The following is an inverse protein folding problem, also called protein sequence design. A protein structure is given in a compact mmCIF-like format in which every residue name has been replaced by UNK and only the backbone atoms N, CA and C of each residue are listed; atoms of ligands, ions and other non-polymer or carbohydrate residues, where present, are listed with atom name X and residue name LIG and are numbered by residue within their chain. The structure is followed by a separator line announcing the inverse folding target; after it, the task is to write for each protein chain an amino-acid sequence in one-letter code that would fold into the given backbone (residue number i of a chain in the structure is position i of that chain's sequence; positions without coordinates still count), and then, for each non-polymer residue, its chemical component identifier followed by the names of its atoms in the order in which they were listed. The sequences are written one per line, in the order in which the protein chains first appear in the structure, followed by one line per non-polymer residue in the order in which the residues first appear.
data_IF_040190896058
#
_entry.id   IF_040190896058
#
_cell.length_a   1.000
_cell.length_b   1.000
_cell.length_c   1.000
_cell.angle_alpha   90.00
_cell.angle_beta   90.00
_cell.angle_gamma   90.00
#
_symmetry.space_group_name_H-M   'P 1'
#
loop_
_entity.id
_entity.type
_entity.pdbx_description
1 polymer ?
#
# COMPACT_ATOMS: atom_id res chain seq x y z
N UNK A 1 24.79 70.84 29.73
CA UNK A 1 23.43 70.58 28.33
C UNK A 1 24.08 70.65 26.73
N UNK A 2 23.86 69.04 26.41
CA UNK A 2 24.84 69.13 24.78
C UNK A 2 25.73 69.86 24.27
N UNK A 3 26.82 69.44 24.19
CA UNK A 3 27.51 69.36 22.52
C UNK A 3 28.08 67.99 22.05
N UNK A 4 28.36 67.52 20.82
CA UNK A 4 28.64 66.39 20.11
C UNK A 4 30.30 66.77 20.09
N UNK A 5 30.91 66.03 19.92
CA UNK A 5 31.97 65.19 18.28
C UNK A 5 32.25 64.03 18.80
N UNK A 6 32.40 63.56 17.27
CA UNK A 6 33.85 62.80 16.62
C UNK A 6 34.11 61.31 16.98
N UNK A 7 33.80 59.96 16.44
CA UNK A 7 34.22 58.96 16.00
C UNK A 7 33.52 58.44 14.90
N UNK A 8 34.77 58.69 13.86
CA UNK A 8 35.79 58.20 14.35
C UNK A 8 36.28 56.65 13.50
N UNK A 9 35.72 56.97 11.87
CA UNK A 9 35.90 55.68 10.77
C UNK A 9 37.00 54.54 10.60
N UNK A 10 36.33 53.23 10.97
CA UNK A 10 37.16 51.89 10.89
C UNK A 10 35.95 50.86 10.09
N UNK A 11 36.44 50.09 9.45
CA UNK A 11 35.97 49.51 8.45
C UNK A 11 36.25 48.26 8.96
N UNK A 12 35.27 47.48 9.12
CA UNK A 12 35.41 45.68 9.46
C UNK A 12 34.59 45.44 7.93
N UNK A 13 35.39 44.72 7.25
CA UNK A 13 35.49 43.68 6.11
C UNK A 13 34.20 42.56 6.41
N UNK A 14 33.01 42.29 6.41
CA UNK A 14 32.97 41.36 6.81
C UNK A 14 32.07 40.25 5.29
N UNK A 15 32.96 39.48 5.09
CA UNK A 15 33.06 38.34 3.72
C UNK A 15 31.65 37.59 4.26
N UNK A 16 30.80 37.86 2.97
CA UNK A 16 29.82 36.96 2.95
C UNK A 16 30.13 35.46 2.46
N UNK A 17 30.34 34.46 3.39
CA UNK A 17 30.07 33.05 2.76
C UNK A 17 28.45 32.83 2.11
N UNK A 18 28.47 32.65 0.63
CA UNK A 18 26.80 32.62 0.29
C UNK A 18 26.96 30.96 0.45
N UNK A 19 26.63 30.14 1.62
CA UNK A 19 26.55 29.00 1.29
C UNK A 19 25.67 28.50 0.15
N UNK A 20 26.20 27.96 -0.79
CA UNK A 20 25.01 27.05 -2.27
C UNK A 20 24.66 26.15 -1.46
N UNK A 21 23.30 25.98 -0.86
CA UNK A 21 23.12 24.90 -0.34
C UNK A 21 22.14 24.04 -1.52
N UNK A 22 23.05 23.33 -1.96
CA UNK A 22 22.44 22.25 -3.10
C UNK A 22 20.69 20.92 -2.27
N UNK A 23 19.56 21.58 -3.02
CA UNK A 23 19.04 20.71 -2.72
C UNK A 23 19.49 19.19 -2.81
N UNK A 24 19.25 18.58 -1.29
CA UNK A 24 19.76 17.28 -0.87
C UNK A 24 18.18 16.62 -1.53
N UNK A 25 18.03 16.24 -2.53
CA UNK A 25 17.10 15.01 -3.14
C UNK A 25 16.95 14.01 -1.64
N UNK A 26 16.26 13.89 -0.98
CA UNK A 26 15.69 12.84 -0.09
C UNK A 26 15.87 11.67 -0.54
N UNK A 27 16.51 10.95 -1.06
CA UNK A 27 16.44 9.36 -1.28
C UNK A 27 16.27 8.65 -0.12
N UNK A 28 14.81 8.00 -0.80
CA UNK A 28 14.46 6.87 0.74
C UNK A 28 14.95 5.73 0.46
N UNK A 29 15.81 5.37 1.43
CA UNK A 29 17.02 4.43 2.04
C UNK A 29 16.25 3.23 2.77
N UNK A 30 15.16 2.65 2.06
CA UNK A 30 15.22 1.35 2.91
C UNK A 30 16.18 0.70 3.08
N UNK A 31 15.79 0.50 4.26
CA UNK A 31 17.10 -0.69 5.21
C UNK A 31 16.58 -2.04 5.29
N UNK A 32 17.03 -2.82 4.16
CA UNK A 32 16.70 -4.15 4.05
C UNK A 32 17.37 -4.26 5.62
N UNK A 33 16.87 -5.60 6.68
CA UNK A 33 16.87 -6.06 7.85
C UNK A 33 16.83 -7.12 7.48
N UNK A 34 16.74 -8.24 7.11
CA UNK A 34 16.34 -9.27 6.83
C UNK A 34 17.03 -10.87 6.23
N UNK A 35 17.76 -11.18 6.65
CA UNK A 35 18.31 -12.51 6.83
C UNK A 35 17.68 -13.65 6.54
N UNK A 36 17.03 -14.37 5.37
CA UNK A 36 16.22 -15.62 6.12
C UNK A 36 15.55 -16.42 4.65
N UNK A 37 15.68 -15.65 3.64
CA UNK A 37 15.22 -16.55 1.85
C UNK A 37 16.26 -16.33 0.58
N UNK A 38 16.11 -17.50 0.24
CA UNK A 38 17.11 -17.62 -0.91
C UNK A 38 16.46 -17.00 -1.91
N UNK A 39 17.02 -15.57 -2.23
CA UNK A 39 17.13 -14.72 -2.80
C UNK A 39 17.31 -15.32 -4.69
N UNK A 40 16.32 -14.75 -5.51
CA UNK A 40 16.64 -14.97 -6.81
C UNK A 40 17.90 -13.93 -7.22
N UNK A 41 18.67 -14.21 -7.78
CA UNK A 41 19.84 -13.25 -8.04
C UNK A 41 19.34 -12.62 -9.67
N UNK A 42 19.64 -11.79 -9.78
CA UNK A 42 19.10 -11.02 -10.89
C UNK A 42 19.62 -9.81 -11.56
N UNK A 43 20.45 -9.47 -12.55
CA UNK A 43 21.20 -8.30 -13.26
C UNK A 43 20.20 -7.74 -13.75
N UNK A 44 20.02 -6.50 -13.69
CA UNK A 44 19.29 -5.28 -14.49
C UNK A 44 20.39 -4.24 -15.09
N UNK A 45 20.24 -4.55 -16.26
CA UNK A 45 21.50 -3.35 -16.98
C UNK A 45 20.61 -2.05 -17.03
N UNK A 46 21.42 -1.16 -16.97
CA UNK A 46 21.11 0.40 -17.33
C UNK A 46 20.25 0.28 -19.18
N UNK A 47 19.16 0.87 -19.15
CA UNK A 47 18.66 0.63 -20.49
C UNK A 47 19.27 1.78 -21.24
N UNK A 48 19.34 1.37 -22.56
CA UNK A 48 19.66 2.38 -23.39
C UNK A 48 18.95 3.82 -22.98
N UNK A 49 19.37 5.40 -23.57
CA UNK A 49 18.89 6.58 -23.70
C UNK A 49 18.12 6.64 -21.65
N UNK A 50 18.39 5.85 -21.35
CA UNK A 50 17.69 6.23 -19.95
C UNK A 50 18.34 7.36 -18.81
N UNK A 51 19.39 7.21 -19.58
CA UNK A 51 20.28 8.38 -18.17
C UNK A 51 19.68 9.92 -17.90
N UNK A 52 18.88 10.26 -19.30
CA UNK A 52 18.74 11.84 -19.62
C UNK A 52 17.50 11.75 -18.72
N UNK A 53 16.31 11.07 -18.14
CA UNK A 53 15.02 11.05 -17.91
C UNK A 53 15.02 11.32 -16.62
N UNK A 54 14.29 12.03 -16.23
CA UNK A 54 13.89 12.80 -14.77
C UNK A 54 13.88 11.44 -13.49
N UNK A 55 13.37 10.53 -14.16
CA UNK A 55 13.25 8.95 -13.81
C UNK A 55 13.81 7.71 -14.32
N UNK A 56 14.75 7.50 -13.80
CA UNK A 56 15.37 6.13 -14.64
C UNK A 56 14.46 4.98 -14.33
N UNK A 57 14.02 4.33 -15.78
CA UNK A 57 13.15 3.31 -15.50
C UNK A 57 13.75 2.04 -14.66
N UNK A 58 15.12 1.92 -14.73
CA UNK A 58 15.88 0.61 -14.51
C UNK A 58 15.71 0.41 -12.93
N UNK A 59 15.78 2.04 -11.78
CA UNK A 59 16.24 2.32 -11.00
C UNK A 59 14.62 1.68 -10.27
N UNK A 60 13.60 1.99 -10.24
CA UNK A 60 12.34 1.60 -10.08
C UNK A 60 12.33 0.33 -9.82
N UNK A 61 12.39 -0.90 -10.85
CA UNK A 61 12.90 -1.80 -10.99
C UNK A 61 13.62 -2.85 -10.17
N UNK A 62 14.86 -2.02 -10.03
CA UNK A 62 15.06 -2.87 -8.98
C UNK A 62 15.34 -2.62 -7.54
N UNK A 63 14.50 -1.31 -7.40
CA UNK A 63 14.01 -1.21 -6.45
C UNK A 63 12.66 -1.72 -5.46
N UNK A 64 11.72 -2.10 -6.55
CA UNK A 64 10.78 -2.78 -6.33
C UNK A 64 11.42 -4.38 -6.16
N UNK A 65 11.83 -5.47 -7.06
CA UNK A 65 12.87 -6.53 -7.05
C UNK A 65 12.89 -6.62 -5.86
N UNK A 66 14.37 -5.97 -5.45
CA UNK A 66 15.08 -5.55 -3.82
C UNK A 66 13.48 -5.57 -2.84
N UNK A 67 13.20 -4.82 -2.95
CA UNK A 67 11.90 -4.68 -1.74
C UNK A 67 10.67 -5.89 -1.87
N UNK A 68 10.86 -6.68 -2.51
CA UNK A 68 10.28 -8.18 -2.70
C UNK A 68 10.32 -9.02 -1.71
N UNK A 69 12.07 -8.71 -1.54
CA UNK A 69 12.40 -9.56 -0.26
C UNK A 69 12.56 -11.28 -1.18
N UNK A 70 12.37 -11.02 -2.48
CA UNK A 70 12.52 -12.20 -3.44
C UNK A 70 13.78 -12.21 -4.07
N UNK A 71 14.55 -11.02 -4.25
CA UNK A 71 15.36 -10.97 -5.80
C UNK A 71 16.78 -10.27 -4.99
N UNK A 72 17.53 -10.78 -5.45
CA UNK A 72 18.70 -9.94 -4.72
C UNK A 72 19.73 -9.43 -6.15
N UNK A 73 19.76 -7.96 -6.55
CA UNK A 73 20.43 -7.06 -7.63
C UNK A 73 22.00 -7.40 -7.63
N UNK A 74 22.29 -8.12 -9.07
CA UNK A 74 23.34 -8.07 -9.04
C UNK A 74 23.81 -6.80 -9.46
N UNK A 75 24.71 -6.83 -9.70
CA UNK A 75 25.37 -5.39 -10.25
C UNK A 75 25.85 -5.73 -11.80
N UNK A 76 25.04 -4.59 -12.46
CA UNK A 76 24.99 -5.08 -14.24
C UNK A 76 26.42 -3.96 -14.93
N UNK A 77 26.92 -3.32 -14.25
CA UNK A 77 27.68 -2.04 -14.05
C UNK A 77 27.32 -0.47 -14.91
N UNK A 78 27.61 0.24 -15.18
CA UNK A 78 27.45 1.29 -15.94
C UNK A 78 26.95 1.34 -17.22
N UNK A 79 27.29 0.26 -18.06
CA UNK A 79 26.84 -0.05 -19.61
C UNK A 79 25.73 0.13 -20.02
N UNK A 80 25.30 0.46 -20.73
CA UNK A 80 23.66 0.45 -20.92
C UNK A 80 23.58 -0.78 -21.87
N UNK A 81 22.85 -1.68 -21.70
CA UNK A 81 22.52 -2.78 -22.55
C UNK A 81 21.12 -2.91 -23.62
N UNK A 82 21.26 -2.93 -25.03
CA UNK A 82 19.43 -2.69 -25.16
C UNK A 82 19.07 -4.01 -25.86
N UNK A 83 17.91 -4.06 -25.80
CA UNK A 83 17.21 -5.32 -26.30
C UNK A 83 17.32 -5.75 -27.01
N UNK A 84 18.02 -5.30 -28.43
CA UNK A 84 18.73 -5.92 -29.47
C UNK A 84 20.11 -6.31 -29.24
N UNK A 85 21.12 -5.92 -27.90
CA UNK A 85 22.01 -6.75 -28.06
C UNK A 85 21.98 -8.59 -28.19
N UNK A 86 23.15 -9.28 -28.68
CA UNK A 86 23.21 -10.31 -28.30
C UNK A 86 23.95 -10.61 -26.89
N UNK A 87 23.32 -11.09 -26.22
CA UNK A 87 23.15 -11.82 -24.66
C UNK A 87 24.64 -12.59 -24.67
N UNK A 88 25.20 -12.33 -23.85
CA UNK A 88 26.50 -13.72 -23.34
C UNK A 88 26.12 -14.19 -22.10
N UNK A 89 25.43 -14.60 -22.40
CA UNK A 89 24.86 -15.27 -20.99
C UNK A 89 25.82 -16.11 -19.97
N UNK A 90 27.05 -16.48 -20.72
CA UNK A 90 28.11 -17.36 -19.52
C UNK A 90 28.72 -15.92 -18.64
N UNK A 91 28.82 -14.41 -19.48
CA UNK A 91 29.66 -13.59 -18.55
C UNK A 91 28.64 -13.22 -17.70
N UNK A 92 26.86 -13.42 -17.75
CA UNK A 92 26.28 -13.09 -16.78
C UNK A 92 25.66 -14.04 -15.61
N UNK A 93 26.10 -14.88 -16.04
CA UNK A 93 25.88 -16.53 -15.07
C UNK A 93 27.42 -16.50 -14.31
N UNK A 94 28.39 -15.74 -14.40
CA UNK A 94 29.51 -15.74 -14.19
C UNK A 94 29.63 -14.72 -13.20
N UNK A 95 29.21 -13.56 -13.34
CA UNK A 95 28.68 -12.48 -12.05
C UNK A 95 27.89 -12.76 -10.95
N UNK A 96 27.34 -14.15 -11.70
CA UNK A 96 26.28 -14.43 -10.14
C UNK A 96 24.51 -14.41 -10.52
N UNK A 97 24.71 -13.83 -11.33
CA UNK A 97 23.08 -13.75 -11.79
C UNK A 97 22.54 -14.99 -12.72
N UNK A 98 21.31 -15.04 -12.43
CA UNK A 98 20.68 -15.90 -13.03
C UNK A 98 19.54 -15.35 -13.57
N UNK A 99 19.21 -14.43 -14.07
CA UNK A 99 18.33 -13.72 -15.05
C UNK A 99 18.93 -12.34 -14.98
N UNK A 100 18.81 -11.70 -16.24
CA UNK A 100 19.16 -10.61 -16.75
C UNK A 100 18.26 -10.16 -17.73
N UNK A 101 18.33 -8.78 -17.63
CA UNK A 101 17.27 -7.80 -18.15
C UNK A 101 17.89 -6.92 -18.84
N UNK A 102 18.06 -6.58 -20.14
CA UNK A 102 18.06 -5.63 -21.32
C UNK A 102 17.23 -4.87 -21.54
N UNK A 103 17.50 -3.72 -22.23
CA UNK A 103 16.56 -2.54 -22.67
C UNK A 103 16.61 -0.99 -23.01
N UNK A 104 15.57 -0.83 -23.94
CA UNK A 104 15.98 0.73 -24.26
C UNK A 104 14.78 1.35 -23.91
N UNK A 105 15.42 2.72 -24.12
CA UNK A 105 13.97 3.79 -23.69
C UNK A 105 14.04 5.21 -25.02
N UNK A 106 13.14 4.89 -26.09
CA UNK A 106 12.78 5.47 -27.10
C UNK A 106 11.44 6.68 -27.54
N UNK A 107 12.03 8.17 -27.74
CA UNK A 107 11.19 9.23 -27.54
C UNK A 107 10.51 9.06 -29.02
N UNK A 108 9.46 9.06 -28.91
CA UNK A 108 8.37 8.84 -30.31
C UNK A 108 7.83 10.37 -30.97
N UNK A 109 7.47 10.65 -32.30
CA UNK A 109 7.58 11.83 -32.77
C UNK A 109 6.53 12.58 -32.17
N UNK A 110 5.61 11.63 -31.28
CA UNK A 110 4.32 11.95 -30.24
C UNK A 110 4.55 13.00 -29.06
N UNK A 111 5.52 12.78 -28.65
CA UNK A 111 6.45 13.31 -27.54
C UNK A 111 6.35 12.40 -26.54
N UNK A 112 5.49 10.80 -26.40
CA UNK A 112 5.85 10.13 -25.57
C UNK A 112 7.05 9.10 -25.42
N UNK A 113 7.44 8.44 -24.76
CA UNK A 113 8.38 7.52 -24.75
C UNK A 113 8.05 6.17 -24.84
N UNK A 114 9.05 5.39 -25.38
CA UNK A 114 8.39 3.74 -25.96
C UNK A 114 9.53 3.03 -24.86
N UNK A 115 9.45 2.11 -24.26
CA UNK A 115 10.33 1.31 -23.71
C UNK A 115 10.54 -0.03 -23.91
N UNK A 116 11.13 -0.68 -24.20
CA UNK A 116 11.29 -1.98 -24.54
C UNK A 116 12.20 -2.58 -23.88
N UNK A 117 12.00 -3.98 -23.44
CA UNK A 117 12.78 -4.69 -22.69
C UNK A 117 12.99 -6.13 -23.23
N UNK A 118 13.72 -7.01 -22.90
CA UNK A 118 13.72 -8.75 -23.05
C UNK A 118 14.53 -8.92 -21.20
N UNK A 119 13.70 -10.02 -20.67
CA UNK A 119 14.19 -10.97 -19.70
C UNK A 119 14.87 -12.24 -20.28
N UNK A 120 16.00 -12.61 -19.60
CA UNK A 120 16.80 -13.85 -19.99
C UNK A 120 16.78 -14.42 -18.67
N UNK A 121 16.71 -16.16 -19.09
CA UNK A 121 17.18 -16.73 -18.11
C UNK A 121 18.74 -17.04 -18.51
N UNK A 122 19.52 -16.80 -17.73
CA UNK A 122 20.78 -17.20 -17.98
C UNK A 122 21.68 -18.36 -18.00
N UNK A 123 20.95 -19.49 -16.81
CA UNK A 123 20.96 -20.93 -16.71
C UNK A 123 20.58 -21.53 -17.86
N UNK A 124 19.38 -21.42 -18.15
CA UNK A 124 18.91 -22.08 -19.31
C UNK A 124 19.31 -21.35 -20.27
N UNK A 125 19.87 -20.78 -20.69
CA UNK A 125 20.47 -19.47 -21.87
C UNK A 125 19.26 -19.51 -22.60
N UNK A 126 18.31 -18.68 -22.58
CA UNK A 126 17.09 -18.74 -23.48
C UNK A 126 16.10 -16.98 -22.80
N UNK A 127 16.12 -16.69 -23.50
CA UNK A 127 14.52 -15.44 -23.71
C UNK A 127 13.25 -16.09 -23.07
N UNK A 128 13.34 -15.55 -21.54
CA UNK A 128 11.46 -15.67 -21.25
C UNK A 128 10.95 -14.59 -21.84
N UNK A 129 11.14 -14.11 -22.75
CA UNK A 129 10.08 -12.71 -23.67
C UNK A 129 10.52 -11.08 -22.56
N UNK A 130 9.89 -10.23 -23.13
CA UNK A 130 9.87 -8.93 -23.07
C UNK A 130 8.56 -8.17 -23.39
N UNK A 131 8.29 -6.77 -23.21
CA UNK A 131 7.71 -6.00 -23.41
C UNK A 131 7.63 -4.72 -24.46
N UNK A 132 7.11 -3.89 -24.97
CA UNK A 132 7.13 -2.39 -25.41
C UNK A 132 5.79 -1.72 -25.04
N UNK A 133 6.14 -0.82 -24.02
CA UNK A 133 5.31 0.11 -22.96
C UNK A 133 5.32 1.36 -23.87
N UNK A 134 4.50 2.02 -23.86
CA UNK A 134 4.27 3.43 -24.21
C UNK A 134 4.05 4.04 -23.13
N UNK A 135 4.38 5.58 -22.94
CA UNK A 135 4.58 6.16 -21.70
C UNK A 135 4.67 7.43 -21.58
N UNK A 136 3.88 8.11 -20.70
CA UNK A 136 4.07 10.10 -20.70
C UNK A 136 5.47 10.27 -20.26
N UNK A 137 5.91 11.22 -20.70
CA UNK A 137 7.21 11.76 -20.70
C UNK A 137 7.26 12.60 -19.23
N UNK A 138 6.94 11.81 -17.86
CA UNK A 138 6.66 12.41 -16.83
C UNK A 138 7.35 11.49 -15.78
N UNK A 139 7.73 12.18 -14.79
CA UNK A 139 8.34 10.66 -13.03
C UNK A 139 7.07 9.85 -13.20
N UNK A 140 5.54 10.39 -13.19
CA UNK A 140 4.77 8.77 -12.96
C UNK A 140 5.15 7.95 -14.21
N UNK A 141 4.59 8.60 -15.28
CA UNK A 141 4.88 7.16 -16.58
C UNK A 141 5.96 6.24 -16.37
N UNK A 142 7.19 7.32 -16.45
CA UNK A 142 8.79 6.44 -15.64
C UNK A 142 8.65 5.41 -14.88
N UNK A 143 7.97 5.56 -13.70
CA UNK A 143 7.71 5.17 -12.43
C UNK A 143 6.55 3.75 -12.71
N UNK A 144 5.91 4.24 -13.21
CA UNK A 144 4.73 3.54 -13.87
C UNK A 144 5.05 2.12 -14.68
N UNK A 145 5.81 2.75 -15.59
CA UNK A 145 6.65 1.77 -16.60
C UNK A 145 7.30 1.13 -15.97
N UNK A 146 8.14 1.22 -14.58
CA UNK A 146 9.19 0.76 -14.17
C UNK A 146 8.72 -0.51 -13.00
N UNK A 147 7.40 -0.36 -12.71
CA UNK A 147 7.09 -0.86 -11.94
C UNK A 147 5.86 -2.03 -12.40
N UNK A 148 5.46 -2.14 -13.86
CA UNK A 148 4.92 -2.81 -14.95
C UNK A 148 6.22 -3.73 -15.39
N UNK A 149 7.00 -3.59 -15.92
CA UNK A 149 8.38 -4.00 -16.11
C UNK A 149 8.84 -5.11 -14.66
N UNK A 150 8.68 -4.32 -13.48
CA UNK A 150 9.04 -5.21 -12.07
C UNK A 150 7.89 -6.35 -11.79
N UNK A 151 6.76 -6.60 -12.44
CA UNK A 151 5.51 -6.96 -12.24
C UNK A 151 5.86 -8.23 -12.97
N UNK A 152 6.35 -7.67 -15.03
CA UNK A 152 6.45 -9.08 -15.55
C UNK A 152 7.38 -9.82 -14.94
N UNK A 153 8.42 -9.31 -14.55
CA UNK A 153 9.68 -10.13 -14.22
C UNK A 153 9.31 -11.24 -13.02
N UNK A 154 8.68 -10.42 -12.05
CA UNK A 154 8.71 -11.37 -10.79
C UNK A 154 7.22 -12.47 -11.46
N UNK A 155 5.83 -12.31 -11.80
CA UNK A 155 5.25 -13.23 -12.82
C UNK A 155 5.79 -14.40 -13.34
N UNK A 156 6.82 -13.82 -14.25
CA UNK A 156 7.42 -14.68 -15.36
C UNK A 156 8.82 -15.67 -14.77
N UNK A 157 9.84 -15.12 -13.25
CA UNK A 157 10.53 -15.87 -12.53
C UNK A 157 9.71 -16.77 -11.57
N UNK A 158 8.26 -16.37 -10.82
CA UNK A 158 7.77 -16.67 -9.92
C UNK A 158 6.74 -17.35 -9.70
N UNK A 159 6.08 -17.66 -10.88
CA UNK A 159 5.30 -17.26 -11.29
C UNK A 159 3.32 -16.98 -10.63
N UNK A 160 3.65 -15.73 -9.56
CA UNK A 160 2.90 -15.11 -9.09
C UNK A 160 3.20 -14.01 -9.55
N UNK A 161 1.83 -13.29 -9.73
CA UNK A 161 1.24 -11.95 -10.54
C UNK A 161 1.68 -10.36 -9.38
N UNK A 162 2.56 -9.45 -9.65
CA UNK A 162 3.68 -8.81 -9.12
C UNK A 162 2.52 -8.01 -8.50
N UNK A 163 3.13 -6.91 -7.43
CA UNK A 163 2.05 -5.77 -7.10
C UNK A 163 2.63 -4.63 -7.11
N UNK A 164 3.78 -4.25 -7.94
CA UNK A 164 4.27 -2.85 -7.80
C UNK A 164 3.39 -2.05 -8.19
N UNK A 165 2.83 -2.46 -9.87
CA UNK A 165 2.44 -1.31 -10.43
C UNK A 165 0.86 -1.33 -9.75
N UNK A 166 0.15 -1.34 -8.22
CA UNK A 166 -0.59 -1.06 -7.58
C UNK A 166 -0.50 0.19 -6.84
N UNK A 167 -1.60 0.75 -6.07
CA UNK A 167 -1.61 2.13 -5.22
C UNK A 167 -1.81 1.61 -3.92
N UNK A 168 -1.44 2.02 -3.27
CA UNK A 168 -1.43 2.64 -1.60
C UNK A 168 -3.01 3.69 -1.06
N UNK A 169 -3.49 3.53 0.28
CA UNK A 169 -4.20 4.33 0.72
C UNK A 169 -3.34 4.91 2.34
N UNK A 170 -3.29 5.67 2.38
CA UNK A 170 -2.89 5.91 4.11
C UNK A 170 -3.58 7.68 4.58
N UNK A 171 -3.69 7.62 5.80
CA UNK A 171 -3.89 8.90 6.49
C UNK A 171 -2.72 9.51 7.08
N UNK A 172 -2.22 10.37 6.45
CA UNK A 172 -1.36 11.24 7.16
C UNK A 172 -1.83 12.35 8.13
N UNK A 173 -1.31 12.18 9.57
CA UNK A 173 -1.51 13.55 10.34
C UNK A 173 -0.22 14.44 11.01
N UNK A 174 -0.67 16.16 10.55
CA UNK A 174 0.49 16.65 11.05
C UNK A 174 -0.27 18.10 11.34
N UNK A 175 -0.15 17.86 12.95
CA UNK A 175 -1.06 18.86 14.00
C UNK A 175 -2.04 18.58 13.92
N UNK A 176 -3.04 19.35 13.43
CA UNK A 176 -4.39 19.11 13.11
C UNK A 176 -5.21 18.72 11.89
N UNK A 177 -3.78 19.11 10.86
CA UNK A 177 -4.30 18.67 9.78
C UNK A 177 -3.96 16.95 9.33
N UNK A 178 -5.39 16.71 8.73
CA UNK A 178 -5.33 15.54 7.93
C UNK A 178 -5.52 14.84 6.66
N UNK A 179 -4.49 14.36 5.98
CA UNK A 179 -4.90 13.86 4.77
C UNK A 179 -4.79 13.13 4.30
N UNK A 180 -6.08 11.97 3.93
CA UNK A 180 -5.83 11.07 3.16
C UNK A 180 -4.71 10.91 1.75
N UNK A 181 -4.13 10.11 1.56
CA UNK A 181 -3.07 10.50 0.21
C UNK A 181 -2.83 8.95 -0.50
N UNK A 182 -3.08 9.37 -1.69
CA UNK A 182 -2.97 8.34 -2.19
C UNK A 182 -1.16 8.31 -3.18
N UNK A 183 -0.31 6.96 -2.99
CA UNK A 183 0.71 6.83 -3.37
C UNK A 183 1.08 5.38 -4.23
N UNK A 184 2.45 5.26 -5.05
CA UNK A 184 2.39 4.25 -5.24
C UNK A 184 2.25 3.22 -4.48
N UNK A 185 2.89 1.80 -5.06
CA UNK A 185 3.02 0.59 -3.56
C UNK A 185 4.19 0.71 -2.99
N UNK A 186 5.16 1.26 -3.41
CA UNK A 186 6.68 2.15 -2.36
C UNK A 186 5.98 2.91 -2.06
N UNK A 187 5.32 3.67 -2.01
CA UNK A 187 5.15 5.02 -1.04
C UNK A 187 5.75 6.16 -1.74
N UNK A 188 5.73 5.82 -2.83
CA UNK A 188 6.40 7.41 -3.88
C UNK A 188 5.26 7.62 -4.97
N UNK A 189 5.36 9.05 -5.24
CA UNK A 189 4.56 9.68 -5.71
C UNK A 189 3.29 10.49 -4.76
N UNK A 190 3.18 10.57 -3.47
CA UNK A 190 1.86 10.45 -2.83
C UNK A 190 1.18 11.58 -3.35
N UNK A 191 -0.24 11.98 -3.57
CA UNK A 191 -0.63 12.79 -3.81
C UNK A 191 -1.75 12.98 -2.92
N UNK A 192 -2.48 14.62 -2.43
CA UNK A 192 -3.67 14.21 -1.37
C UNK A 192 -4.55 13.89 -2.33
N UNK A 193 -5.27 13.01 -2.06
CA UNK A 193 -6.91 13.02 -2.90
C UNK A 193 -7.72 14.38 -1.26
N UNK A 194 -7.78 13.98 -0.24
CA UNK A 194 -8.38 15.22 0.55
C UNK A 194 -7.76 15.85 1.99
N UNK A 195 -7.73 17.03 1.85
CA UNK A 195 -6.75 17.79 3.32
C UNK A 195 -8.13 17.67 3.64
N UNK A 196 -8.54 17.86 5.43
CA UNK A 196 -8.94 18.48 6.15
C UNK A 196 -8.40 18.77 7.54
N UNK A 197 -9.01 19.06 8.51
CA UNK A 197 -8.82 20.22 9.55
C UNK A 197 -9.45 19.00 10.60
N UNK A 198 -10.15 18.11 10.29
CA UNK A 198 -11.04 17.06 10.94
C UNK A 198 -10.33 15.47 10.70
N UNK A 199 -10.62 14.51 11.49
CA UNK A 199 -10.45 12.99 11.43
C UNK A 199 -10.34 12.71 9.96
N UNK A 200 -10.14 11.71 8.97
CA UNK A 200 -9.79 10.72 8.21
C UNK A 200 -9.87 9.69 8.75
N UNK A 201 -10.83 8.44 8.52
CA UNK A 201 -10.71 7.06 9.05
C UNK A 201 -10.86 5.98 8.03
N UNK A 202 -10.74 5.10 8.32
CA UNK A 202 -10.51 4.06 7.21
C UNK A 202 -11.14 3.70 5.93
N UNK A 203 -10.22 4.32 5.26
CA UNK A 203 -10.13 4.12 3.79
C UNK A 203 -10.42 2.88 3.29
N UNK A 204 -11.04 2.50 2.12
CA UNK A 204 -11.05 1.36 1.56
C UNK A 204 -11.42 1.31 -0.02
N UNK A 205 -10.54 0.80 -0.91
CA UNK A 205 -10.41 0.80 -2.22
C UNK A 205 -11.73 -0.06 -2.75
N UNK A 206 -12.39 0.44 -3.94
CA UNK A 206 -13.17 -0.60 -4.81
C UNK A 206 -12.37 -1.70 -5.02
N UNK A 207 -13.32 -2.69 -5.76
CA UNK A 207 -12.46 -3.42 -6.52
C UNK A 207 -11.90 -3.41 -7.89
N UNK A 208 -12.56 -2.28 -8.20
CA UNK A 208 -11.69 -1.44 -9.94
C UNK A 208 -10.19 -0.77 -9.16
N UNK A 209 -10.34 0.20 -7.86
CA UNK A 209 -8.82 0.50 -7.66
C UNK A 209 -9.04 1.94 -7.95
N UNK A 210 -10.46 2.53 -8.65
CA UNK A 210 -10.74 3.65 -9.27
C UNK A 210 -11.15 4.43 -8.17
N UNK A 211 -12.07 3.79 -6.78
CA UNK A 211 -12.72 5.05 -6.06
C UNK A 211 -11.60 4.58 -5.18
N UNK A 212 -12.12 5.48 -3.65
CA UNK A 212 -11.73 5.02 -2.29
C UNK A 212 -13.25 5.27 -1.56
N UNK A 213 -13.43 4.23 -0.88
CA UNK A 213 -14.48 4.83 -0.13
C UNK A 213 -13.90 5.54 1.47
N UNK A 214 -14.02 5.75 2.33
CA UNK A 214 -13.11 6.52 3.71
C UNK A 214 -14.58 7.40 4.56
N UNK A 215 -13.96 7.41 5.77
CA UNK A 215 -15.41 8.64 6.89
C UNK A 215 -14.59 9.70 7.49
N UNK A 216 -15.41 10.66 6.85
CA UNK A 216 -14.60 12.18 7.14
C UNK A 216 -15.38 12.77 8.19
N UNK A 217 -14.91 13.65 9.06
CA UNK A 217 -15.28 14.03 9.94
C UNK A 217 -15.50 16.25 9.88
N UNK A 218 -15.29 16.18 8.54
CA UNK A 218 -15.44 17.68 8.34
C UNK A 218 -16.36 18.61 8.21
N UNK A 219 -17.48 17.51 8.32
CA UNK A 219 -19.18 17.98 8.99
C UNK A 219 -18.89 17.80 10.80
N UNK A 220 -18.38 17.64 11.43
CA UNK A 220 -18.06 17.25 12.88
C UNK A 220 -18.97 16.32 13.56
N UNK A 221 -19.58 15.36 12.28
CA UNK A 221 -19.52 14.02 12.16
C UNK A 221 -19.38 13.06 11.33
N UNK A 222 -19.41 11.66 11.78
CA UNK A 222 -18.71 11.26 10.76
C UNK A 222 -19.66 10.67 9.70
N UNK A 223 -19.37 10.45 8.30
CA UNK A 223 -19.88 10.40 7.26
C UNK A 223 -19.10 9.63 6.66
N UNK A 224 -19.90 8.89 5.82
CA UNK A 224 -19.30 7.94 4.28
C UNK A 224 -19.42 8.21 3.56
N UNK A 225 -18.24 8.37 3.18
CA UNK A 225 -17.93 9.22 2.20
C UNK A 225 -17.44 7.79 0.43
N UNK A 226 -17.40 8.09 -1.01
CA UNK A 226 -16.83 7.53 -1.78
C UNK A 226 -16.31 9.02 -2.74
N UNK A 227 -15.19 8.69 -2.71
CA UNK A 227 -13.92 9.36 -3.86
C UNK A 227 -13.70 8.74 -4.91
N UNK A 228 -14.22 9.00 -6.30
CA UNK A 228 -13.65 8.78 -7.34
C UNK A 228 -12.50 9.64 -7.94
N UNK A 229 -11.16 8.41 -8.40
CA UNK A 229 -9.84 9.03 -8.42
C UNK A 229 -9.87 9.66 -9.64
N UNK A 230 -10.29 9.68 -10.42
CA UNK A 230 -10.21 9.83 -11.68
C UNK A 230 -10.65 11.40 -12.39
N UNK A 231 -11.75 11.48 -11.50
CA UNK A 231 -12.76 12.63 -11.94
C UNK A 231 -12.68 13.83 -10.53
N UNK A 232 -12.13 13.15 -9.25
CA UNK A 232 -12.04 14.36 -8.31
C UNK A 232 -13.52 14.29 -7.82
N UNK A 233 -14.49 13.26 -7.91
CA UNK A 233 -15.82 13.68 -7.20
C UNK A 233 -15.85 12.93 -6.28
N UNK A 234 -16.48 13.78 -5.52
CA UNK A 234 -16.85 12.91 -4.25
C UNK A 234 -18.59 12.66 -3.69
N UNK A 235 -19.17 11.56 -3.39
CA UNK A 235 -20.47 10.86 -3.04
C UNK A 235 -20.27 10.66 -1.80
N UNK A 236 -21.91 11.16 -1.19
CA UNK A 236 -22.35 11.02 0.13
C UNK A 236 -22.80 9.16 0.09
N UNK A 237 -22.44 8.56 1.12
CA UNK A 237 -23.35 6.98 0.85
C UNK A 237 -23.75 6.98 2.38
N UNK A 238 -23.15 7.38 3.16
CA UNK A 238 -24.00 6.78 4.39
C UNK A 238 -23.94 8.71 5.03
N UNK A 239 -24.90 9.22 5.70
CA UNK A 239 -25.26 10.09 6.83
C UNK A 239 -26.34 10.33 7.82
N UNK A 240 -26.45 9.23 8.34
CA UNK A 240 -27.22 8.93 9.28
C UNK A 240 -27.32 9.28 10.61
N UNK A 241 -28.23 9.06 11.10
CA UNK A 241 -28.33 9.47 12.74
C UNK A 241 -27.18 8.49 13.75
N UNK A 242 -26.08 9.18 14.28
CA UNK A 242 -25.82 8.45 15.04
C UNK A 242 -24.18 8.35 14.62
N UNK A 243 -22.93 7.37 14.72
CA UNK A 243 -21.94 6.67 14.08
C UNK A 243 -22.46 6.16 12.38
N UNK A 244 -21.36 6.60 11.15
CA UNK A 244 -21.31 6.23 10.29
C UNK A 244 -20.05 5.91 9.82
N UNK A 245 -19.26 4.47 9.38
CA UNK A 245 -18.09 4.29 10.04
C UNK A 245 -18.08 2.77 8.95
N UNK A 246 -16.49 2.44 8.91
CA UNK A 246 -15.83 0.95 8.58
C UNK A 246 -16.55 0.64 7.35
N UNK A 247 -16.62 1.51 6.34
CA UNK A 247 -16.84 1.35 4.57
C UNK A 247 -16.09 -0.20 4.32
N UNK A 248 -16.74 -1.03 3.74
CA UNK A 248 -15.82 -1.94 2.61
C UNK A 248 -16.77 -2.17 1.51
N UNK A 249 -16.72 -2.75 0.51
CA UNK A 249 -16.68 -2.98 -0.67
C UNK A 249 -16.78 -4.64 -0.95
N UNK A 250 -18.23 -4.69 -1.51
CA UNK A 250 -18.60 -5.92 -2.38
C UNK A 250 -17.48 -6.11 -3.44
N UNK A 251 -17.07 -7.40 -3.58
CA UNK A 251 -16.53 -7.66 -4.69
C UNK A 251 -16.62 -7.34 -5.82
N UNK A 252 -17.93 -7.49 -6.00
CA UNK A 252 -18.51 -6.66 -7.81
C UNK A 252 -18.81 -5.49 -7.67
N UNK A 253 -18.65 -4.31 -6.72
CA UNK A 253 -17.83 -3.12 -6.31
C UNK A 253 -19.60 -2.27 -6.50
N UNK A 254 -21.01 -3.08 -6.10
CA UNK A 254 -22.04 -2.76 -6.20
C UNK A 254 -22.45 -1.88 -4.94
N UNK A 255 -21.84 -2.63 -4.16
CA UNK A 255 -22.51 -2.30 -2.96
C UNK A 255 -21.34 -1.95 -1.59
N UNK A 256 -21.34 -1.27 -0.53
CA UNK A 256 -20.51 -1.68 0.54
C UNK A 256 -21.36 -1.74 2.12
N UNK A 257 -20.80 -2.72 2.40
CA UNK A 257 -21.09 -2.93 4.16
C UNK A 257 -20.74 -1.85 4.90
N UNK A 258 -21.67 -0.94 5.64
CA UNK A 258 -21.15 0.47 7.09
C UNK A 258 -21.40 -0.39 8.42
N UNK A 259 -21.19 -0.14 8.61
CA UNK A 259 -21.58 0.15 10.42
C UNK A 259 -22.23 1.32 10.99
N UNK A 260 -23.06 1.03 11.36
CA UNK A 260 -24.01 1.98 11.63
C UNK A 260 -24.93 1.96 13.17
N UNK A 261 -24.61 3.02 13.87
CA UNK A 261 -25.09 3.09 15.15
C UNK A 261 -27.00 4.19 15.34
N UNK A 262 -27.91 3.37 14.07
CA UNK A 262 -29.04 3.93 13.59
C UNK A 262 -29.70 3.62 15.01
N UNK A 263 -29.89 2.49 15.14
CA UNK A 263 -30.68 1.82 15.88
C UNK A 263 -30.47 1.24 17.23
N UNK A 264 -29.16 2.16 17.78
CA UNK A 264 -29.31 2.05 19.50
C UNK A 264 -27.47 1.24 19.08
N UNK A 265 -27.60 0.18 19.52
CA UNK A 265 -26.09 -0.27 19.18
C UNK A 265 -25.28 -0.54 18.02
N UNK A 266 -24.15 -0.50 17.53
CA UNK A 266 -23.61 -0.30 16.43
C UNK A 266 -23.75 -1.85 15.26
N UNK A 267 -24.29 -1.54 14.36
CA UNK A 267 -24.90 -2.56 13.60
C UNK A 267 -24.03 -2.92 12.25
N UNK A 268 -24.02 -3.57 11.46
CA UNK A 268 -23.84 -3.65 10.09
C UNK A 268 -25.03 -3.85 9.03
N UNK A 269 -24.92 -2.59 8.08
CA UNK A 269 -25.90 -2.55 7.21
C UNK A 269 -25.42 -2.50 5.84
N UNK A 270 -25.78 -3.11 4.78
CA UNK A 270 -25.41 -3.20 3.17
C UNK A 270 -26.23 -1.64 2.62
N UNK A 271 -25.37 -1.01 1.96
CA UNK A 271 -25.79 0.34 0.98
C UNK A 271 -25.44 0.48 -0.75
N UNK A 272 -25.94 0.57 -1.12
CA UNK A 272 -25.45 0.67 -2.80
C UNK A 272 -24.29 1.48 -2.44
N UNK A 273 -23.25 1.45 -3.56
CA UNK A 273 -22.40 2.73 -4.12
C UNK A 273 -22.83 3.90 -4.88
N UNK A 274 -24.08 3.30 -5.09
CA UNK A 274 -24.66 5.18 -5.41
C UNK A 274 -25.47 5.35 -4.13
N UNK A 275 -25.45 5.26 -2.64
CA UNK A 275 -25.94 5.75 -1.55
C UNK A 275 -27.04 5.19 -1.29
N UNK A 276 -27.98 4.77 -2.28
CA UNK A 276 -29.44 4.19 -2.18
C UNK A 276 -30.10 3.04 -1.82
N UNK A 277 -31.25 2.57 -0.98
CA UNK A 277 -31.11 1.21 -0.49
C UNK A 277 -30.83 0.47 0.75
N UNK A 278 -30.56 1.55 1.74
CA UNK A 278 -30.02 0.28 3.30
C UNK A 278 -30.49 -0.13 3.51
N UNK A 279 -29.94 -1.11 3.99
CA UNK A 279 -30.62 -2.39 4.55
C UNK A 279 -29.73 -3.07 5.94
N UNK A 280 -30.52 -3.28 6.86
CA UNK A 280 -29.60 -3.94 8.33
C UNK A 280 -29.04 -4.91 7.87
N UNK A 281 -28.06 -5.73 8.26
CA UNK A 281 -27.50 -7.18 8.46
C UNK A 281 -27.54 -7.78 9.46
N UNK A 282 -26.92 -7.35 10.76
CA UNK A 282 -26.97 -7.57 11.88
C UNK A 282 -28.22 -7.35 12.66
N UNK A 283 -28.27 -8.02 13.85
CA UNK A 283 -29.95 -7.98 14.24
C UNK A 283 -29.27 -8.37 16.18
N UNK A 284 -28.11 -8.64 16.66
CA UNK A 284 -27.63 -8.40 17.45
C UNK A 284 -27.77 -7.40 18.71
N UNK A 285 -28.25 -7.39 20.15
CA UNK A 285 -28.24 -6.59 21.18
C UNK A 285 -26.66 -5.99 21.36
N UNK A 286 -25.81 -6.34 20.98
CA UNK A 286 -24.07 -6.19 20.69
C UNK A 286 -23.19 -4.87 19.62
N UNK A 287 -22.13 -4.93 19.67
CA UNK A 287 -21.65 -4.37 19.09
C UNK A 287 -21.60 -4.78 17.74
N UNK A 288 -21.35 -4.59 16.62
CA UNK A 288 -21.30 -5.24 14.92
C UNK A 288 -20.40 -4.33 14.48
N UNK A 289 -19.10 -4.43 14.17
CA UNK A 289 -18.30 -3.47 13.20
C UNK A 289 -17.41 -4.32 12.56
N UNK A 290 -16.84 -2.93 11.52
CA UNK A 290 -16.06 -3.74 11.05
C UNK A 290 -15.62 -4.92 9.97
N UNK A 291 -16.75 -4.47 9.13
CA UNK A 291 -17.33 -5.53 8.10
C UNK A 291 -16.00 -5.68 7.23
N UNK A 292 -15.75 -6.61 6.59
CA UNK A 292 -14.93 -6.90 5.40
C UNK A 292 -15.49 -8.17 4.42
N UNK A 293 -15.75 -7.71 3.70
CA UNK A 293 -16.50 -9.35 2.21
C UNK A 293 -15.05 -10.36 2.26
N UNK A 294 -15.47 -11.59 2.15
CA UNK A 294 -15.07 -12.50 1.36
C UNK A 294 -14.86 -12.61 -0.03
N UNK A 295 -13.46 -12.68 -0.82
CA UNK A 295 -13.59 -12.39 -2.09
C UNK A 295 -14.47 -13.40 -3.19
N UNK A 296 -14.82 -13.85 -2.44
CA UNK A 296 -16.04 -15.11 -3.14
C UNK A 296 -17.66 -14.21 -2.86
N UNK A 297 -17.49 -12.93 -2.23
CA UNK A 297 -18.82 -12.57 -1.91
C UNK A 297 -19.93 -13.07 -1.12
N UNK A 298 -19.59 -14.41 -0.53
CA UNK A 298 -20.45 -15.33 0.42
C UNK A 298 -20.09 -15.12 1.54
N UNK A 299 -19.72 -14.10 2.08
CA UNK A 299 -19.22 -14.03 3.72
C UNK A 299 -19.23 -12.77 3.55
N UNK A 300 -19.29 -12.29 5.15
CA UNK A 300 -18.95 -10.73 5.65
C UNK A 300 -18.59 -11.07 6.96
N UNK A 301 -17.38 -10.93 7.01
CA UNK A 301 -16.32 -11.04 8.32
C UNK A 301 -16.31 -10.01 8.97
N UNK A 302 -16.67 -9.50 10.23
CA UNK A 302 -16.66 -8.32 11.33
C UNK A 302 -16.68 -8.52 12.52
N UNK A 303 -16.17 -7.61 13.14
CA UNK A 303 -15.90 -7.48 14.67
C UNK A 303 -17.21 -7.61 15.50
N UNK A 304 -17.31 -8.40 16.86
CA UNK A 304 -18.40 -8.31 17.60
C UNK A 304 -17.85 -8.85 19.02
N UNK A 305 -18.99 -8.19 19.77
CA UNK A 305 -18.29 -7.95 21.45
C UNK A 305 -19.62 -9.02 21.77
N UNK A 306 -19.95 -9.75 20.59
CA UNK A 306 -21.75 -10.86 21.47
C UNK A 306 -20.81 -11.48 22.30
N UNK A 307 -19.59 -12.15 22.57
CA UNK A 307 -19.02 -12.89 23.17
C UNK A 307 -18.47 -12.51 24.59
N UNK A 308 -18.77 -11.39 25.12
CA UNK A 308 -18.18 -10.46 26.07
C UNK A 308 -17.07 -9.57 25.35
N UNK A 309 -15.86 -9.97 24.63
CA UNK A 309 -14.94 -9.21 24.77
C UNK A 309 -15.00 -8.77 23.07
N UNK A 310 -14.55 -8.07 22.12
CA UNK A 310 -14.14 -7.90 20.48
C UNK A 310 -13.74 -9.29 20.06
N UNK A 311 -14.26 -10.58 18.90
CA UNK A 311 -13.97 -11.39 18.37
C UNK A 311 -14.31 -11.03 16.97
N UNK A 312 -13.71 -11.93 16.07
CA UNK A 312 -13.97 -11.78 14.66
C UNK A 312 -15.23 -12.88 14.16
N UNK A 313 -16.18 -12.62 13.58
CA UNK A 313 -17.47 -13.29 13.38
C UNK A 313 -17.13 -13.52 12.07
N UNK A 314 -18.12 -13.90 11.03
CA UNK A 314 -18.52 -14.23 9.93
C UNK A 314 -19.94 -14.37 9.81
N UNK A 315 -20.82 -14.13 8.68
CA UNK A 315 -22.31 -14.44 7.86
C UNK A 315 -22.33 -14.36 6.67
N UNK A 316 -23.25 -14.68 6.34
CA UNK A 316 -24.24 -14.67 5.00
C UNK A 316 -23.61 -13.31 4.42
N UNK A 317 -23.07 -13.07 3.24
CA UNK A 317 -23.49 -11.63 2.43
C UNK A 317 -24.68 -11.12 2.76
N UNK A 318 -25.91 -11.86 2.74
CA UNK A 318 -27.17 -11.52 2.79
C UNK A 318 -27.21 -11.23 3.78
N UNK A 319 -26.97 -11.38 5.01
CA UNK A 319 -26.90 -10.75 6.41
C UNK A 319 -27.39 -12.01 7.32
N UNK A 320 -27.79 -11.65 8.91
CA UNK A 320 -27.77 -12.67 9.53
C UNK A 320 -29.35 -13.26 9.32
N UNK A 321 -30.60 -12.50 8.75
CA UNK A 321 -31.43 -13.12 8.04
C UNK A 321 -31.45 -14.66 7.19
N UNK A 322 -30.44 -14.47 6.65
CA UNK A 322 -30.13 -16.00 5.25
C UNK A 322 -29.09 -16.69 6.49
N UNK A 323 -28.52 -16.54 8.01
CA UNK A 323 -27.90 -17.64 8.17
C UNK A 323 -27.11 -16.48 9.75
N UNK A 324 -27.51 -17.29 11.04
CA UNK A 324 -26.69 -16.62 12.30
C UNK A 324 -24.98 -16.68 11.72
N UNK A 325 -24.99 -15.38 12.44
CA UNK A 325 -23.30 -15.41 12.36
C UNK A 325 -22.62 -16.29 13.30
N UNK A 326 -21.08 -16.74 12.85
CA UNK A 326 -20.56 -17.60 13.35
C UNK A 326 -19.28 -17.09 13.98
N UNK A 327 -18.94 -17.28 14.75
CA UNK A 327 -17.35 -17.01 15.47
C UNK A 327 -15.89 -17.32 14.76
N UNK A 328 -15.07 -17.10 14.10
CA UNK A 328 -13.91 -17.37 13.66
C UNK A 328 -13.15 -17.07 14.33
N UNK A 329 -12.81 -16.83 15.30
CA UNK A 329 -11.20 -16.18 16.22
C UNK A 329 -11.60 -16.87 17.53
N UNK A 330 -10.96 -18.09 17.78
CA UNK A 330 -10.83 -18.47 18.82
C UNK A 330 -9.41 -18.37 19.61
N UNK A 331 -8.02 -17.73 19.00
CA UNK A 331 -6.64 -17.41 19.84
C UNK A 331 -7.04 -15.81 20.26
N UNK A 332 -6.63 -15.71 21.17
CA UNK A 332 -6.50 -14.07 21.44
C UNK A 332 -7.53 -13.42 22.23
N UNK A 333 -7.58 -12.95 23.62
CA UNK A 333 -8.62 -12.22 24.10
C UNK A 333 -9.71 -11.23 23.57
N UNK A 334 -8.71 -10.44 22.50
CA UNK A 334 -9.27 -9.55 21.95
C UNK A 334 -9.05 -9.35 20.57
N UNK A 335 -10.01 -9.71 19.52
CA UNK A 335 -9.11 -9.61 17.93
C UNK A 335 -10.09 -8.81 16.81
N UNK A 336 -9.57 -7.60 16.50
CA UNK A 336 -10.61 -6.73 15.64
C UNK A 336 -9.97 -6.57 14.13
N UNK A 337 -10.58 -5.85 13.34
CA UNK A 337 -9.84 -5.40 11.73
C UNK A 337 -9.94 -6.62 11.35
N UNK A 338 -10.76 -6.89 10.71
CA UNK A 338 -10.67 -8.39 9.70
C UNK A 338 -10.56 -8.19 8.50
N UNK A 339 -9.08 -8.99 8.17
CA UNK A 339 -9.07 -8.37 6.67
C UNK A 339 -8.84 -10.31 6.09
N UNK A 340 -9.47 -10.40 5.09
CA UNK A 340 -9.29 -12.16 4.25
C UNK A 340 -8.76 -11.54 3.06
N UNK A 341 -7.29 -12.67 2.62
CA UNK A 341 -6.52 -12.80 1.63
C UNK A 341 -7.53 -12.75 0.28
N UNK A 342 -6.66 -12.27 -0.88
CA UNK A 342 -7.31 -12.55 -1.80
C UNK A 342 -7.63 -13.82 -2.56
N UNK A 343 -7.07 -15.12 -1.85
CA UNK A 343 -7.52 -16.29 -2.42
C UNK A 343 -8.76 -16.72 -1.41
N UNK A 344 -8.92 -16.09 -0.31
CA UNK A 344 -10.07 -16.54 0.58
C UNK A 344 -9.06 -17.58 1.79
N UNK A 345 -8.29 -17.63 1.75
CA UNK A 345 -7.57 -18.76 3.19
C UNK A 345 -6.89 -18.30 4.30
N UNK A 346 -6.61 -16.91 4.08
CA UNK A 346 -5.87 -16.63 5.65
C UNK A 346 -6.71 -15.02 5.78
N UNK A 347 -7.13 -15.51 7.36
CA UNK A 347 -7.68 -13.88 7.95
C UNK A 347 -6.22 -13.27 8.99
N UNK A 348 -6.31 -11.82 8.36
CA UNK A 348 -5.24 -11.00 8.85
C UNK A 348 -6.32 -10.14 9.99
N UNK A 349 -5.99 -10.45 11.41
CA UNK A 349 -6.30 -9.19 12.57
C UNK A 349 -5.31 -8.77 13.28
N UNK A 350 -5.96 -7.59 13.88
CA UNK A 350 -4.56 -7.03 15.18
C UNK A 350 -5.35 -7.59 16.60
N UNK A 351 -4.93 -8.30 17.13
CA UNK A 351 -4.69 -8.76 18.47
C UNK A 351 -4.20 -8.61 19.86
N UNK A 352 -4.76 -8.22 20.88
CA UNK A 352 -4.25 -7.85 22.02
C UNK A 352 -3.76 -8.81 23.02
N UNK A 353 -2.23 -8.91 23.11
CA UNK A 353 -1.33 -9.62 23.47
C UNK A 353 -0.12 -8.75 24.29
N UNK A 354 0.06 -9.14 25.16
CA UNK A 354 1.17 -8.89 26.10
C UNK A 354 1.04 -7.31 26.53
N UNK A 355 -0.13 -6.80 26.76
CA UNK A 355 -0.59 -5.16 26.50
C UNK A 355 -0.51 -4.56 25.17
N UNK A 356 -0.04 -5.34 24.19
CA UNK A 356 0.14 -4.08 22.94
C UNK A 356 -0.79 -4.83 21.60
N UNK A 357 -0.90 -4.16 20.88
CA UNK A 357 -1.79 -4.79 19.77
C UNK A 357 -0.78 -5.27 18.70
N UNK A 358 -1.02 -6.48 17.93
CA UNK A 358 -0.11 -7.23 17.31
C UNK A 358 -1.01 -7.70 15.88
N UNK A 359 -0.41 -7.43 14.58
CA UNK A 359 -0.79 -8.38 13.47
C UNK A 359 -0.97 -9.88 13.70
N UNK A 360 -1.69 -9.94 13.64
CA UNK A 360 -2.39 -11.84 13.70
C UNK A 360 -2.76 -12.17 12.11
N UNK A 361 -2.37 -13.57 11.53
CA UNK A 361 -2.63 -14.26 10.48
C UNK A 361 -3.03 -15.63 10.92
N UNK A 362 -4.54 -15.93 10.50
CA UNK A 362 -4.89 -17.17 10.95
C UNK A 362 -5.34 -18.04 9.41
N UNK A 363 -5.18 -19.04 9.14
CA UNK A 363 -5.47 -20.03 8.87
C UNK A 363 -6.71 -20.15 9.53
N UNK A 364 -7.73 -20.08 7.83
CA UNK A 364 -8.71 -20.31 8.00
C UNK A 364 -9.43 -21.81 7.60
N UNK A 365 -8.83 -22.75 7.44
CA UNK A 365 -8.99 -24.05 6.98
C UNK A 365 -8.50 -24.54 8.32
N UNK A 366 -7.25 -24.48 8.90
CA UNK A 366 -6.79 -25.19 9.70
C UNK A 366 -7.44 -24.29 11.63
N UNK A 367 -7.49 -22.91 11.30
CA UNK A 367 -7.76 -22.29 12.62
C UNK A 367 -6.51 -21.66 13.21
N UNK A 368 -5.39 -22.52 12.96
CA UNK A 368 -3.44 -22.41 12.93
C UNK A 368 -3.68 -20.40 12.82
N UNK A 369 -3.33 -19.90 14.08
CA UNK A 369 -3.08 -18.42 14.07
C UNK A 369 -1.79 -18.07 14.81
N UNK A 370 -1.26 -17.24 14.04
CA UNK A 370 0.24 -16.41 14.98
C UNK A 370 0.19 -15.41 14.76
N UNK A 371 1.10 -14.90 15.52
CA UNK A 371 1.62 -13.15 15.28
C UNK A 371 2.46 -13.12 14.41
N UNK A 372 2.98 -12.10 13.47
CA UNK A 372 3.53 -12.19 12.12
C UNK A 372 4.52 -10.47 12.43
N UNK A 373 4.12 -10.40 13.52
CA UNK A 373 5.00 -9.04 14.03
C UNK A 373 5.65 -9.19 15.32
N UNK A 374 6.44 -7.82 15.62
CA UNK A 374 7.15 -7.87 16.94
C UNK A 374 6.94 -6.83 17.78
N UNK A 375 6.28 -5.38 16.62
CA UNK A 375 5.88 -4.56 17.36
C UNK A 375 4.56 -4.21 18.57
N UNK A 376 4.25 -3.52 18.56
CA UNK A 376 2.34 -3.31 19.68
C UNK A 376 1.81 -2.32 19.41
N UNK A 377 1.80 -1.76 18.05
CA UNK A 377 1.06 -0.28 18.23
C UNK A 377 0.68 -0.75 16.53
N UNK A 378 0.13 -1.79 16.45
CA UNK A 378 -0.71 -2.54 15.12
C UNK A 378 -1.74 -2.10 14.88
N UNK A 379 -1.92 -1.50 13.79
CA UNK A 379 -3.25 -1.44 13.28
C UNK A 379 -3.48 -0.94 11.74
N UNK A 380 -4.97 -1.29 11.52
CA UNK A 380 -5.41 -1.02 10.17
C UNK A 380 -4.73 -2.28 9.12
N UNK A 381 -5.03 -3.44 9.50
CA UNK A 381 -4.24 -4.38 8.22
C UNK A 381 -4.93 -4.41 6.65
N UNK A 382 -3.98 -5.21 5.89
CA UNK A 382 -4.53 -4.96 4.39
C UNK A 382 -3.66 -5.60 3.94
N UNK A 383 -4.33 -6.53 2.78
CA UNK A 383 -3.46 -7.54 2.23
C UNK A 383 -3.14 -6.75 0.81
N UNK A 384 -1.95 -6.77 0.16
CA UNK A 384 -1.28 -6.43 -0.98
C UNK A 384 -2.43 -7.86 -2.10
N UNK A 385 -2.70 -6.90 -3.08
CA UNK A 385 -3.56 -7.82 -4.45
C UNK A 385 -3.09 -9.31 -4.41
N UNK A 386 -2.26 -9.73 -4.41
CA UNK A 386 -1.35 -11.11 -5.15
C UNK A 386 -1.63 -11.46 -3.54
N UNK A 387 -1.99 -11.46 -2.38
CA UNK A 387 -1.94 -11.63 -1.16
C UNK A 387 -0.74 -12.08 -0.24
N UNK A 388 0.46 -11.84 -0.91
CA UNK A 388 1.66 -12.40 -0.16
C UNK A 388 2.51 -11.39 0.90
N UNK A 389 1.51 -9.96 0.89
CA UNK A 389 1.99 -8.97 1.59
C UNK A 389 0.90 -8.57 2.30
N UNK A 390 1.42 -8.05 4.23
CA UNK A 390 -0.14 -7.59 4.63
C UNK A 390 0.77 -6.38 5.15
N UNK A 391 0.07 -4.73 4.21
CA UNK A 391 0.32 -2.71 5.00
C UNK A 391 -0.20 -3.55 5.83
N UNK A 392 0.18 -2.56 7.02
CA UNK A 392 -0.32 -2.40 8.56
C UNK A 392 0.35 -0.81 8.92
N UNK A 393 -0.15 -0.31 9.84
CA UNK A 393 0.59 1.09 10.13
C UNK A 393 0.67 0.44 12.06
N UNK A 394 2.07 0.99 12.47
CA UNK A 394 2.91 0.80 13.55
C UNK A 394 3.30 2.05 14.14
N UNK A 395 3.84 1.75 15.57
CA UNK A 395 4.70 3.00 15.47
C UNK A 395 6.14 2.67 16.03
N UNK A 396 6.82 3.51 15.41
CA UNK A 396 8.73 3.81 15.35
C UNK A 396 9.08 4.64 15.34
N UNK A 397 9.95 4.62 16.61
CA UNK A 397 10.82 6.21 17.26
C UNK A 397 9.81 7.37 17.43
N UNK A 398 8.47 6.43 18.22
CA UNK A 398 7.19 7.58 18.50
C UNK A 398 6.70 7.80 17.74
N UNK A 399 6.53 7.58 16.52
CA UNK A 399 5.57 8.52 15.30
C UNK A 399 4.96 6.96 14.37
N UNK A 400 3.88 7.17 14.46
CA UNK A 400 3.03 6.20 13.11
C UNK A 400 3.63 6.42 11.80
N UNK A 401 3.49 4.96 11.41
CA UNK A 401 4.25 4.57 10.05
C UNK A 401 3.69 3.73 9.31
N UNK A 402 4.00 3.43 8.34
CA UNK A 402 3.97 2.16 7.47
C UNK A 402 5.07 0.96 7.55
N UNK A 403 4.39 0.16 7.60
CA UNK A 403 4.72 -1.18 7.74
C UNK A 403 4.31 -2.51 6.79
N UNK A 404 4.84 -3.09 6.24
CA UNK A 404 4.67 -4.32 5.49
C UNK A 404 5.49 -5.91 5.62
N UNK A 405 4.63 -6.53 5.81
CA UNK A 405 5.48 -8.09 6.20
C UNK A 405 4.83 -9.42 5.34
N UNK A 406 5.32 -10.43 5.16
CA UNK A 406 4.90 -11.19 4.50
C UNK A 406 3.84 -12.13 4.96
N UNK A 407 2.72 -12.55 4.11
CA UNK A 407 1.51 -13.10 4.82
C UNK A 407 1.78 -14.31 5.53
N UNK A 408 2.66 -14.99 4.81
CA UNK A 408 3.42 -16.16 5.95
C UNK A 408 4.13 -15.84 7.08
N UNK A 409 4.66 -14.82 7.03
CA UNK A 409 5.48 -14.77 8.17
C UNK A 409 7.06 -15.11 8.09
N UNK A 410 7.44 -15.09 6.80
CA UNK A 410 8.17 -15.75 6.32
C UNK A 410 10.01 -14.61 6.85
N UNK A 411 9.40 -13.85 6.99
CA UNK A 411 10.53 -12.39 7.14
C UNK A 411 10.06 -11.52 8.13
N UNK A 412 11.05 -10.17 8.64
CA UNK A 412 10.74 -9.98 9.73
C UNK A 412 10.03 -8.20 8.94
N UNK A 413 9.51 -7.64 9.34
CA UNK A 413 8.50 -6.34 8.80
C UNK A 413 9.47 -5.54 8.00
N UNK A 414 8.85 -4.91 6.97
CA UNK A 414 9.92 -4.09 6.47
C UNK A 414 8.96 -2.14 6.49
N UNK A 415 9.58 -1.52 7.10
CA UNK A 415 9.45 -0.20 7.19
C UNK A 415 9.50 0.57 6.19
N UNK A 416 8.07 1.09 5.60
CA UNK A 416 8.18 2.08 3.99
C UNK A 416 8.02 3.74 4.53
N UNK A 417 9.22 4.31 4.70
CA UNK A 417 9.77 5.40 5.35
C UNK A 417 8.57 6.35 4.73
N UNK A 418 7.42 6.86 4.86
CA UNK A 418 6.83 8.05 4.39
C UNK A 418 7.24 9.25 5.39
N UNK A 419 7.73 10.45 4.31
CA UNK A 419 8.03 11.72 5.23
C UNK A 419 6.53 12.27 5.24
N UNK A 420 6.81 13.01 6.78
CA UNK A 420 6.03 14.03 7.12
C UNK A 420 4.81 13.25 7.98
N UNK A 421 4.61 13.86 9.08
CA UNK A 421 3.55 13.56 9.78
C UNK A 421 2.78 12.08 10.37
N UNK A 422 2.32 12.08 11.19
CA UNK A 422 1.87 10.22 12.07
C UNK A 422 1.06 9.79 10.38
N UNK A 423 1.57 8.45 10.34
CA UNK A 423 0.73 8.04 9.23
C UNK A 423 -0.10 6.85 9.91
N UNK A 424 -1.38 6.66 9.28
CA UNK A 424 -2.42 5.77 10.20
C UNK A 424 -3.65 5.05 9.00
N UNK A 425 -4.16 4.16 9.13
CA UNK A 425 -5.09 3.75 8.77
C UNK A 425 -4.67 2.82 6.81
N UNK A 426 -3.62 2.79 6.72
CA UNK A 426 -3.10 2.52 5.59
C UNK A 426 -4.69 1.20 4.62
N UNK A 427 -4.30 1.58 3.46
CA UNK A 427 -5.27 0.05 2.82
C UNK A 427 -4.28 0.16 1.51
N UNK A 428 -4.39 -1.09 0.67
CA UNK A 428 -3.80 -1.43 -0.54
C UNK A 428 -4.93 -1.68 -1.16
N UNK A 429 -4.36 -0.91 -2.29
CA UNK A 429 -5.61 -1.08 -3.73
C UNK A 429 -5.63 -2.51 -4.73
N UNK A 430 -6.66 -2.25 -4.93
CA UNK A 430 -6.45 -4.11 -6.04
C UNK A 430 -5.32 -3.61 -7.34
N UNK A 431 -5.42 -4.87 -7.93
CA UNK A 431 -4.78 -4.57 -9.27
C UNK A 431 -5.83 -3.44 -10.06
N UNK A 432 -5.12 -2.73 -10.51
CA UNK A 432 -5.89 -1.62 -11.65
C UNK A 432 -6.36 -2.27 -12.90
N UNK A 433 -7.59 -2.29 -13.12
CA UNK A 433 -8.50 -2.65 -13.83
C UNK A 433 -8.11 -1.64 -15.35
#
# INVERSE_FOLDING_TARGET
MSLMTKLGFRALVASCLIAVGGAAHAQVNVLITGVGSTQFPIATANFVNEASLPQQVTSVVRGDLARSGKFSNVDAGSTPVPETASVDFGAWKAKGANAFVAGSVNREPNGQYKVNFILYDTVKQQSLGGLSLTTSNDNEGMRKTGHKIADYIYQKLLGVRGVFNTRLSYVQRTGNVYKLLISDSDGQNAIPALTSKEPIISPAWSPSGTKVAYVSFELKKPVVYIHDLPTGRRYVISNQKGNNSAPAWSPDGQTLSVALSLTGNTQIYSVSSTGTGLRRLTRSSSIDTEPFYSPDGKWIYFTSDRGGAPQIYRMPAEGESAGAAQRVTFTGSYNTSPRISPDGKLLAYISRTGGGFKLYVQDLQTGAANAVTNTTRDESPSFAANGQYILYATQSGGRGVLAAVPSDGSAPPQILSVQGGAIREPSWGPFMQ
#
